data_IF_110483163634
#
_entry.id   IF_110483163634
#
_cell.length_a   1.000
_cell.length_b   1.000
_cell.length_c   1.000
_cell.angle_alpha   90.00
_cell.angle_beta   90.00
_cell.angle_gamma   90.00
#
_symmetry.space_group_name_H-M   'P 1'
#
loop_
_entity.id
_entity.type
_entity.pdbx_description
1 polymer ?
#
# COMPACT_ATOMS: atom_id res chain seq x y z
N UNK A 1 13.02 7.51 -8.43
CA UNK A 1 12.59 8.76 -8.71
C UNK A 1 13.67 9.73 -7.79
N UNK A 2 14.23 11.12 -8.53
CA UNK A 2 14.89 11.85 -8.33
C UNK A 2 14.72 12.46 -6.91
N UNK A 3 15.30 12.58 -5.86
CA UNK A 3 14.78 13.21 -4.26
C UNK A 3 14.56 14.39 -4.62
N UNK A 4 14.55 15.24 -5.32
CA UNK A 4 14.49 16.66 -5.65
C UNK A 4 12.91 16.23 -5.78
N UNK A 5 12.31 15.53 -6.88
CA UNK A 5 11.20 15.60 -7.28
C UNK A 5 10.01 15.07 -6.05
N UNK A 6 10.77 14.18 -5.15
CA UNK A 6 10.25 13.68 -4.40
C UNK A 6 9.39 14.92 -2.82
N UNK A 7 10.08 16.03 -2.58
CA UNK A 7 9.82 17.17 -1.78
C UNK A 7 8.66 17.90 -2.46
N UNK A 8 8.56 18.03 -3.41
CA UNK A 8 7.62 18.91 -4.28
C UNK A 8 6.15 18.79 -3.85
N UNK A 9 5.22 20.09 -3.29
CA UNK A 9 3.78 19.37 -3.52
C UNK A 9 3.27 19.68 -4.72
N UNK A 10 2.36 18.52 -4.11
CA UNK A 10 1.51 18.24 -5.27
C UNK A 10 0.34 19.49 -5.81
N UNK A 11 0.44 20.35 -4.75
CA UNK A 11 -0.18 21.54 -4.78
C UNK A 11 0.52 22.99 -6.07
N UNK A 12 2.22 22.36 -6.15
CA UNK A 12 3.15 23.13 -7.00
C UNK A 12 3.30 22.16 -8.65
N UNK A 13 2.81 21.23 -8.76
CA UNK A 13 2.57 20.59 -10.00
C UNK A 13 1.64 21.04 -11.43
N UNK A 14 2.22 21.15 -12.02
CA UNK A 14 0.85 21.54 -13.32
C UNK A 14 -0.07 20.09 -13.38
N UNK A 15 -0.97 20.43 -14.24
CA UNK A 15 -1.76 18.65 -14.25
C UNK A 15 -1.29 17.65 -15.40
N UNK A 16 -0.04 18.41 -16.02
CA UNK A 16 0.42 17.38 -16.91
C UNK A 16 1.76 16.58 -16.21
N UNK A 17 2.37 17.05 -15.19
CA UNK A 17 3.37 16.62 -14.56
C UNK A 17 2.86 15.67 -13.45
N UNK A 18 1.48 16.02 -12.97
CA UNK A 18 0.41 15.11 -11.79
C UNK A 18 0.10 14.10 -12.35
N UNK A 19 -0.09 14.08 -14.11
CA UNK A 19 -0.59 12.80 -14.99
C UNK A 19 0.43 11.86 -15.00
N UNK A 20 1.36 12.48 -15.16
CA UNK A 20 2.52 11.71 -15.41
C UNK A 20 2.92 11.04 -13.87
N UNK A 21 3.21 11.97 -12.52
CA UNK A 21 3.79 11.24 -11.32
C UNK A 21 2.28 9.81 -11.26
N UNK A 22 1.19 10.38 -11.01
CA UNK A 22 0.48 9.27 -11.18
C UNK A 22 0.33 8.27 -11.91
N UNK A 23 0.50 8.38 -13.21
CA UNK A 23 0.45 6.92 -13.97
C UNK A 23 -1.00 6.88 -14.05
N UNK A 24 -0.53 5.44 -14.98
CA UNK A 24 -2.39 4.59 -15.31
C UNK A 24 -2.33 3.52 -13.96
N UNK A 25 -1.54 3.29 -13.27
CA UNK A 25 -1.42 2.68 -12.11
C UNK A 25 -1.89 3.06 -10.30
N UNK A 26 -2.22 4.08 -11.08
CA UNK A 26 -2.16 4.60 -9.34
C UNK A 26 -3.82 3.90 -8.88
N UNK A 27 -3.77 4.32 -7.37
CA UNK A 27 -4.90 3.63 -6.92
C UNK A 27 -6.19 4.76 -6.96
N UNK A 28 -7.31 4.05 -6.88
CA UNK A 28 -8.69 5.54 -7.49
C UNK A 28 -8.31 6.45 -6.25
N UNK A 29 -8.36 5.42 -4.92
CA UNK A 29 -8.18 6.09 -3.50
C UNK A 29 -7.27 7.57 -3.23
N UNK A 30 -5.92 6.90 -4.30
CA UNK A 30 -4.80 8.03 -4.31
C UNK A 30 -5.43 9.42 -5.19
N UNK A 31 -6.48 9.03 -6.51
CA UNK A 31 -6.56 10.07 -7.17
C UNK A 31 -7.13 11.05 -6.12
N UNK A 32 -8.18 10.40 -5.55
CA UNK A 32 -9.22 11.74 -4.34
C UNK A 32 -8.02 11.87 -3.81
N UNK A 33 -7.26 11.63 -3.25
CA UNK A 33 -6.67 12.59 -2.45
C UNK A 33 -5.51 13.48 -3.13
N UNK A 34 -5.54 13.42 -4.26
CA UNK A 34 -4.69 14.54 -5.36
C UNK A 34 -5.75 15.49 -5.41
N UNK A 35 -6.85 15.23 -5.51
CA UNK A 35 -7.62 16.16 -6.17
C UNK A 35 -8.27 17.02 -4.85
N UNK A 36 -8.23 16.17 -3.85
CA UNK A 36 -8.96 16.65 -2.13
C UNK A 36 -7.52 18.22 -1.97
N UNK A 37 -6.81 17.74 -2.26
CA UNK A 37 -5.07 18.70 -1.97
C UNK A 37 -5.44 20.08 -2.73
N UNK A 38 -5.55 19.37 -4.28
CA UNK A 38 -5.94 20.87 -5.31
C UNK A 38 -6.97 21.25 -4.83
N UNK A 39 -7.81 21.17 -4.10
CA UNK A 39 -9.60 21.86 -4.16
C UNK A 39 -9.36 22.22 -2.67
N UNK A 40 -8.40 22.00 -2.18
CA UNK A 40 -8.03 22.67 -0.59
C UNK A 40 -6.99 22.86 -0.18
N UNK A 41 -5.72 23.73 -0.77
CA UNK A 41 -4.54 23.41 -0.67
C UNK A 41 -4.33 24.34 0.56
N UNK A 42 -5.12 24.94 1.19
CA UNK A 42 -5.00 25.85 2.17
C UNK A 42 -4.48 24.92 3.42
N UNK A 43 -5.11 23.91 3.45
CA UNK A 43 -5.11 22.57 4.79
C UNK A 43 -4.35 21.51 4.65
N UNK A 44 -4.10 21.23 2.90
CA UNK A 44 -3.83 19.95 2.27
C UNK A 44 -2.18 20.52 1.34
N UNK A 45 -1.73 21.14 1.14
CA UNK A 45 -0.70 22.34 0.80
C UNK A 45 0.51 21.61 1.03
N UNK A 46 0.71 21.13 2.26
CA UNK A 46 1.67 20.46 2.57
C UNK A 46 2.12 18.76 2.05
N UNK A 47 1.40 18.24 1.66
CA UNK A 47 1.71 17.01 0.75
C UNK A 47 2.03 17.05 -0.44
N UNK A 48 3.30 16.02 -0.19
CA UNK A 48 4.40 15.95 -1.65
C UNK A 48 4.12 14.68 -2.66
N UNK A 49 5.02 14.87 -3.16
CA UNK A 49 4.90 13.77 -4.10
C UNK A 49 5.40 12.22 -3.14
N UNK A 50 6.37 12.44 -2.10
CA UNK A 50 6.68 11.43 -1.82
C UNK A 50 5.53 10.54 -0.76
N UNK A 51 4.68 11.61 -0.25
CA UNK A 51 3.35 10.82 0.73
C UNK A 51 2.47 10.41 0.00
N UNK A 52 2.05 10.92 -1.31
CA UNK A 52 1.64 10.39 -2.35
C UNK A 52 2.05 8.91 -2.77
N UNK A 53 3.49 8.71 -3.49
CA UNK A 53 4.24 7.59 -3.59
C UNK A 53 3.75 6.90 -2.82
N UNK A 54 3.88 6.91 -1.76
CA UNK A 54 3.77 5.94 -0.38
C UNK A 54 2.22 5.62 -0.25
N UNK A 55 1.46 6.88 -0.39
CA UNK A 55 -0.18 6.18 -0.12
C UNK A 55 -0.12 4.90 -1.34
N UNK A 56 0.13 5.30 -2.88
CA UNK A 56 0.07 4.41 -3.73
C UNK A 56 0.30 2.98 -3.78
N UNK A 57 1.92 2.88 -3.18
CA UNK A 57 2.45 1.82 -2.65
C UNK A 57 1.35 1.09 -1.86
N UNK A 58 0.66 1.54 -0.69
CA UNK A 58 -0.05 1.28 0.30
C UNK A 58 -1.26 0.47 -0.14
N UNK A 59 -1.88 1.43 -1.14
CA UNK A 59 -3.69 0.80 -1.75
C UNK A 59 -3.19 -0.07 -2.98
N UNK A 60 -2.32 0.25 -3.52
CA UNK A 60 -1.82 -0.77 -4.60
C UNK A 60 -1.34 -2.04 -4.31
N UNK A 61 -0.34 -1.74 -3.02
CA UNK A 61 -0.18 -2.92 -2.68
C UNK A 61 -1.28 -3.70 -2.17
N UNK A 62 -1.37 -5.34 -3.10
CA UNK A 62 -2.20 -6.30 -2.50
C UNK A 62 -2.24 -6.47 -0.84
N UNK A 63 -3.17 -6.07 -0.04
CA UNK A 63 -3.14 -6.40 1.09
C UNK A 63 -2.26 -7.68 1.87
N UNK A 64 -0.88 -7.37 2.30
CA UNK A 64 0.19 -8.29 2.94
C UNK A 64 -0.54 -9.59 3.40
N UNK A 65 -0.61 -10.63 3.79
CA UNK A 65 -1.27 -11.95 3.52
C UNK A 65 -2.52 -11.85 4.53
N UNK A 66 -4.20 -11.95 4.01
CA UNK A 66 -4.66 -12.75 4.77
C UNK A 66 -4.38 -13.86 5.33
N UNK A 67 -3.27 -14.31 5.90
CA UNK A 67 -3.51 -15.79 6.04
C UNK A 67 -1.89 -16.15 7.26
N UNK A 68 -2.61 -15.55 8.45
CA UNK A 68 -1.74 -15.88 9.54
C UNK A 68 -2.05 -17.20 10.03
N UNK A 69 -1.17 -18.14 9.29
CA UNK A 69 -1.41 -19.34 10.08
C UNK A 69 -1.67 -19.07 11.19
N UNK A 70 -2.29 -19.70 11.96
CA UNK A 70 -2.28 -19.77 13.61
C UNK A 70 -1.20 -20.30 14.30
N UNK A 71 -0.49 -19.87 15.35
CA UNK A 71 -0.09 -20.77 15.81
C UNK A 71 0.33 -22.44 15.66
N UNK A 72 1.67 -23.20 15.61
CA UNK A 72 2.63 -24.25 15.36
C UNK A 72 1.43 -25.04 16.72
N UNK A 73 0.44 -25.58 16.75
CA UNK A 73 -0.21 -26.32 17.59
C UNK A 73 0.69 -27.72 18.03
N UNK A 74 1.85 -27.58 18.77
CA UNK A 74 2.83 -28.63 19.37
C UNK A 74 1.62 -30.08 18.86
N UNK A 75 3.55 -31.25 18.43
CA UNK A 75 2.26 -32.62 17.53
C UNK A 75 2.05 -33.24 19.22
N UNK A 76 0.29 -33.49 18.51
CA UNK A 76 -0.34 -34.19 19.92
C UNK A 76 -0.01 -35.86 19.31
N UNK A 77 0.32 -35.95 20.20
CA UNK A 77 1.51 -37.87 20.19
C UNK A 77 -0.61 -38.54 20.21
N UNK A 78 -0.56 -39.33 18.86
CA UNK A 78 -2.04 -40.47 18.62
C UNK A 78 -1.40 -41.14 17.98
N UNK A 79 -0.95 -42.42 18.69
CA UNK A 79 -1.69 -43.91 18.52
C UNK A 79 -1.31 -44.61 17.56
N UNK A 80 -0.32 -45.48 17.58
CA UNK A 80 -0.80 -46.60 16.41
C UNK A 80 -0.65 -48.44 16.86
N UNK A 81 -1.29 -48.78 17.68
CA UNK A 81 -1.34 -50.01 17.88
C UNK A 81 -1.52 -50.95 16.67
N UNK A 82 -0.84 -51.90 16.44
CA UNK A 82 -1.11 -52.84 15.87
C UNK A 82 -0.84 -54.44 15.95
N UNK A 83 -1.49 -54.98 16.43
CA UNK A 83 -1.12 -56.53 16.43
C UNK A 83 -0.92 -57.28 15.69
N UNK A 84 0.07 -58.18 15.93
CA UNK A 84 0.10 -59.69 14.86
C UNK A 84 1.16 -60.66 15.84
N UNK A 85 1.05 -61.95 16.30
CA UNK A 85 -0.25 -62.51 15.96
C UNK A 85 0.25 -64.08 15.07
N UNK A 86 0.31 -65.02 15.76
CA UNK A 86 0.93 -66.54 15.59
C UNK A 86 2.26 -66.55 16.24
#
# INVERSE_FOLDING_TARGET
MDPSYMDRKIVDLSEEELTSFLGPNVAPGVRVIVDTVRAKPTYLGFVDCFAVDCLNRRYSAPAGPKNAPGSPNSPTTMSGGSEKGA
#
